data_IF_515991565444
#
_entry.id   IF_515991565444
#
_cell.length_a   1.000
_cell.length_b   1.000
_cell.length_c   1.000
_cell.angle_alpha   90.00
_cell.angle_beta   90.00
_cell.angle_gamma   90.00
#
_symmetry.space_group_name_H-M   'P 1'
#
loop_
_entity.id
_entity.type
_entity.pdbx_description
1 polymer ?
#
# COMPACT_ATOMS: atom_id res chain seq x y z
N UNK A 1 8.00 -0.51 -11.57
CA UNK A 1 7.26 -0.11 -12.13
C UNK A 1 6.18 1.03 -11.67
N UNK A 2 6.44 2.68 -11.90
CA UNK A 2 5.43 3.65 -11.15
C UNK A 2 3.84 2.56 -11.71
N UNK A 3 3.05 4.07 -10.84
CA UNK A 3 1.43 3.95 -10.55
C UNK A 3 1.55 5.41 -11.57
N UNK A 4 2.10 6.19 -11.12
CA UNK A 4 1.64 8.00 -11.49
C UNK A 4 3.31 8.55 -12.41
N UNK A 5 3.06 9.45 -12.86
CA UNK A 5 4.00 10.88 -13.16
C UNK A 5 5.34 10.63 -12.38
N UNK A 6 4.92 10.51 -10.87
CA UNK A 6 5.85 11.03 -9.91
C UNK A 6 5.50 10.14 -8.49
N UNK A 7 5.88 10.27 -7.43
CA UNK A 7 5.51 9.60 -5.67
C UNK A 7 4.28 10.08 -5.47
N UNK A 8 3.51 9.43 -5.25
CA UNK A 8 2.01 9.76 -4.77
C UNK A 8 1.80 9.27 -3.43
N UNK A 9 1.73 10.53 -2.20
CA UNK A 9 1.54 10.17 -1.03
C UNK A 9 0.06 9.41 -0.95
N UNK A 10 -0.30 8.24 -0.42
CA UNK A 10 -1.69 7.83 0.15
C UNK A 10 -2.08 8.16 1.67
N UNK A 11 -2.31 9.52 1.74
CA UNK A 11 -2.62 10.42 2.93
C UNK A 11 -4.02 10.14 3.90
N UNK A 12 -5.31 9.52 2.57
CA UNK A 12 -6.02 8.61 3.39
C UNK A 12 -5.65 7.20 3.97
N UNK A 13 -4.58 6.47 3.50
CA UNK A 13 -4.52 4.94 3.57
C UNK A 13 -3.57 5.48 5.22
N UNK A 14 -2.71 6.34 5.01
CA UNK A 14 -1.93 6.61 6.39
C UNK A 14 -3.10 7.36 7.70
N UNK A 15 -3.81 8.07 7.55
CA UNK A 15 -4.97 7.97 8.50
C UNK A 15 -5.79 7.04 8.72
N UNK A 16 -6.46 5.82 7.82
CA UNK A 16 -6.67 4.75 8.30
C UNK A 16 -5.89 4.16 9.05
N UNK A 17 -5.20 3.77 8.95
CA UNK A 17 -4.06 2.84 9.62
C UNK A 17 -3.07 3.44 10.56
N UNK A 18 -3.40 4.97 10.74
CA UNK A 18 -2.63 5.65 12.03
C UNK A 18 -3.49 5.32 13.32
N UNK A 19 -2.55 4.90 14.80
CA UNK A 19 -3.14 4.16 15.75
C UNK A 19 -4.18 3.06 16.20
N UNK A 20 -4.42 2.29 14.76
CA UNK A 20 -4.99 0.90 14.39
C UNK A 20 -4.01 -0.13 15.11
N UNK A 21 -4.80 -1.34 15.07
CA UNK A 21 -3.62 -2.65 15.12
C UNK A 21 -3.52 -2.82 14.01
N UNK A 22 -2.57 -3.73 13.59
CA UNK A 22 -2.33 -4.11 12.48
C UNK A 22 -3.38 -5.98 12.28
N UNK A 23 -3.74 -5.57 11.13
CA UNK A 23 -4.20 -6.99 10.80
C UNK A 23 -4.88 -6.74 9.18
N UNK A 24 -5.00 -8.53 8.88
CA UNK A 24 -5.23 -8.86 7.24
C UNK A 24 -6.13 -7.69 6.71
N UNK A 25 -7.49 -7.74 7.76
CA UNK A 25 -8.85 -7.09 7.20
C UNK A 25 -8.38 -5.33 7.45
N UNK A 26 -7.75 -4.85 7.81
CA UNK A 26 -7.38 -3.44 8.03
C UNK A 26 -6.20 -2.98 6.57
N UNK A 27 -5.52 -4.05 6.73
CA UNK A 27 -4.64 -3.88 5.29
C UNK A 27 -4.94 -3.91 3.82
N UNK A 28 -6.31 -4.58 3.47
CA UNK A 28 -7.21 -4.94 2.49
C UNK A 28 -7.98 -3.55 2.00
N UNK A 29 -8.13 -3.26 3.12
CA UNK A 29 -9.01 -2.06 3.23
C UNK A 29 -8.13 -0.74 2.86
N UNK A 30 -6.95 -0.79 3.75
CA UNK A 30 -5.99 -0.02 3.05
C UNK A 30 -5.25 -0.08 1.32
N UNK A 31 -5.31 -1.37 1.03
CA UNK A 31 -5.37 -1.87 -0.53
C UNK A 31 -6.64 -1.36 -1.08
N UNK A 32 -7.60 -1.37 -0.84
CA UNK A 32 -8.71 -0.75 -1.67
C UNK A 32 -8.56 1.19 -1.96
N UNK A 33 -8.46 1.24 -0.68
CA UNK A 33 -8.45 2.94 -0.71
C UNK A 33 -7.36 3.57 -1.44
N UNK A 34 -6.19 2.65 -1.74
CA UNK A 34 -5.16 2.65 -2.48
C UNK A 34 -5.38 3.08 -4.17
N UNK A 35 -6.11 1.96 -4.45
CA UNK A 35 -7.03 2.33 -5.98
C UNK A 35 -7.60 3.92 -6.30
N UNK A 36 -7.82 4.39 -5.20
CA UNK A 36 -8.31 5.46 -5.41
C UNK A 36 -6.93 7.16 -6.20
N UNK A 37 -6.01 6.50 -6.20
CA UNK A 37 -5.17 7.65 -7.36
C UNK A 37 -5.67 7.86 -8.45
N UNK A 38 -4.72 9.06 -8.92
CA UNK A 38 -4.71 9.14 -10.11
C UNK A 38 -4.07 8.46 -10.64
N UNK A 39 -4.63 7.58 -11.83
CA UNK A 39 -3.20 6.32 -12.48
C UNK A 39 -3.16 7.02 -13.93
N UNK A 40 -1.80 6.83 -14.76
CA UNK A 40 -1.69 7.08 -16.01
C UNK A 40 -1.88 6.14 -17.11
N UNK A 41 -2.38 6.18 -18.27
CA UNK A 41 -2.30 5.10 -19.16
C UNK A 41 -0.98 5.22 -19.88
N UNK A 42 -0.32 4.28 -20.51
CA UNK A 42 0.34 4.64 -21.63
C UNK A 42 0.52 3.14 -22.22
N UNK A 43 1.40 3.24 -22.91
CA UNK A 43 1.76 1.72 -24.07
C UNK A 43 2.06 0.90 -23.62
N UNK A 44 2.40 0.73 -22.30
CA UNK A 44 2.82 -0.70 -21.58
C UNK A 44 1.53 -1.01 -20.56
N UNK A 45 0.91 0.00 -20.36
CA UNK A 45 -0.05 -0.61 -18.81
C UNK A 45 -1.10 0.60 -18.98
N UNK A 46 -2.66 0.31 -18.91
CA UNK A 46 -3.44 0.90 -18.73
C UNK A 46 -3.85 0.91 -17.29
N UNK A 47 -4.22 2.41 -16.78
CA UNK A 47 -4.86 3.31 -15.61
C UNK A 47 -5.57 2.42 -15.01
N UNK A 48 -6.21 1.68 -14.65
CA UNK A 48 -7.02 0.53 -14.62
C UNK A 48 -6.15 -0.45 -13.69
N UNK A 49 -5.04 -1.10 -14.63
CA UNK A 49 -3.89 -1.87 -14.24
C UNK A 49 -3.34 -1.52 -13.05
N UNK A 50 -3.06 -0.46 -13.39
CA UNK A 50 -1.85 0.55 -12.13
C UNK A 50 -2.69 1.14 -11.12
N UNK A 51 -3.73 1.25 -11.13
CA UNK A 51 -4.67 1.28 -10.20
C UNK A 51 -4.86 0.32 -9.50
N UNK A 52 -5.45 -1.25 -9.93
CA UNK A 52 -5.20 -2.48 -8.78
C UNK A 52 -4.34 -2.65 -8.45
N UNK A 53 -2.94 -2.60 -9.61
CA UNK A 53 -1.77 -2.55 -8.84
C UNK A 53 -0.87 -1.64 -7.31
N UNK A 54 -1.55 -0.12 -7.42
CA UNK A 54 -1.07 0.30 -6.39
C UNK A 54 -1.91 -0.45 -4.90
N UNK A 55 -3.37 -0.88 -5.43
CA UNK A 55 -3.90 -1.45 -3.65
C UNK A 55 -3.12 -2.88 -3.78
N UNK A 56 -2.59 -3.80 -4.67
CA UNK A 56 -2.45 -4.77 -4.38
C UNK A 56 -0.80 -4.88 -3.60
N UNK A 57 0.10 -3.69 -4.06
CA UNK A 57 1.30 -3.64 -3.48
C UNK A 57 1.15 -2.66 -2.12
N UNK A 58 0.36 -1.83 -1.94
CA UNK A 58 -0.03 -1.49 -0.66
C UNK A 58 -0.16 -2.50 0.44
N UNK A 59 -0.71 -3.20 0.43
CA UNK A 59 -1.46 -4.28 1.35
C UNK A 59 -0.07 -5.26 1.45
N UNK A 60 0.62 -5.88 0.32
CA UNK A 60 1.99 -6.57 0.53
C UNK A 60 2.89 -5.92 1.29
N UNK A 61 2.96 -4.33 1.29
CA UNK A 61 3.85 -3.78 1.74
C UNK A 61 3.21 -3.49 3.50
N UNK A 62 2.90 -3.19 3.58
CA UNK A 62 1.88 -3.11 5.15
C UNK A 62 2.21 -4.38 5.95
N UNK A 63 1.91 -5.78 5.69
CA UNK A 63 2.13 -6.74 5.57
C UNK A 63 3.65 -6.99 5.91
N UNK A 64 4.88 -6.77 4.92
CA UNK A 64 6.42 -6.43 4.89
C UNK A 64 6.71 -6.21 6.15
N UNK A 65 5.67 -4.59 6.71
CA UNK A 65 6.37 -3.95 7.58
C UNK A 65 6.46 -4.55 8.83
N UNK A 66 4.84 -5.00 8.84
CA UNK A 66 5.10 -5.57 10.08
C UNK A 66 5.38 -6.78 10.38
N UNK A 67 5.87 -7.41 9.20
CA UNK A 67 7.14 -9.08 9.41
C UNK A 67 8.05 -8.11 9.99
N UNK A 68 9.14 -7.33 9.29
CA UNK A 68 10.19 -6.52 9.54
C UNK A 68 10.11 -6.14 11.27
N UNK A 69 9.29 -5.66 11.57
CA UNK A 69 8.81 -4.94 12.55
C UNK A 69 9.21 -5.98 13.67
N UNK A 70 8.16 -6.78 13.57
CA UNK A 70 8.42 -8.12 14.75
C UNK A 70 9.85 -8.64 15.04
N UNK A 71 10.12 -8.90 13.63
CA UNK A 71 11.67 -9.52 13.48
C UNK A 71 12.73 -8.23 14.58
N UNK A 72 12.59 -7.36 13.80
CA UNK A 72 13.62 -6.29 14.70
C UNK A 72 13.13 -6.51 16.52
N UNK A 73 12.08 -6.94 16.56
CA UNK A 73 12.01 -6.59 17.74
C UNK A 73 12.20 -8.12 18.81
N UNK A 74 12.31 -8.78 18.08
CA UNK A 74 12.84 -10.15 18.32
C UNK A 74 14.37 -10.36 18.90
N UNK A 75 14.93 -9.57 17.65
CA UNK A 75 16.31 -9.55 17.77
C UNK A 75 16.82 -8.57 19.36
N UNK A 76 16.03 -7.28 19.63
CA UNK A 76 16.80 -6.28 20.75
C UNK A 76 16.49 -7.38 22.21
N UNK A 77 16.03 -7.96 21.86
CA UNK A 77 15.01 -8.64 23.75
C UNK A 77 15.97 -9.74 23.49
#
# INVERSE_FOLDING_TARGET
MSVAAGPVRLYDVEQLIKGQSPGHELFKEAGELAKNIEAMSDINFSGVYRKRLSGGLTERALHGAVAQFRREHEEDE
#
